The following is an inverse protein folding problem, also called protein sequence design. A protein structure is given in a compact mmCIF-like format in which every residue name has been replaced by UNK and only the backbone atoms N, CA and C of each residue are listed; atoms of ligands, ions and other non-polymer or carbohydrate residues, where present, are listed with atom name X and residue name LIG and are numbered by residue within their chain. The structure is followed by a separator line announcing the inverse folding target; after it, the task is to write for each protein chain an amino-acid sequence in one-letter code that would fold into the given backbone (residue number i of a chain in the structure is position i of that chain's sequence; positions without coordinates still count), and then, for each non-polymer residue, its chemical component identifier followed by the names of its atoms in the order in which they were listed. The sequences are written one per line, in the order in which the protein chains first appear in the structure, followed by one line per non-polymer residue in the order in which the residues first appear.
data_IF_530172349045
#
_entry.id   IF_530172349045
#
_cell.length_a   1.000
_cell.length_b   1.000
_cell.length_c   1.000
_cell.angle_alpha   90.00
_cell.angle_beta   90.00
_cell.angle_gamma   90.00
#
_symmetry.space_group_name_H-M   'P 1'
#
loop_
_entity.id
_entity.type
_entity.pdbx_description
1 polymer ?
#
# COMPACT_ATOMS: atom_id res chain seq x y z
N UNK A 1 8.54 -4.28 -8.10
CA UNK A 1 8.16 -3.81 -7.28
C UNK A 1 7.59 -4.06 -5.76
N UNK A 2 8.30 -4.94 -5.21
CA UNK A 2 7.70 -5.48 -4.01
C UNK A 2 6.99 -4.83 -2.93
N UNK A 3 5.95 -5.63 -2.24
CA UNK A 3 5.55 -5.22 -1.36
C UNK A 3 5.94 -3.93 -0.17
N UNK A 4 7.17 -4.23 0.39
CA UNK A 4 8.06 -3.28 1.02
C UNK A 4 8.20 -2.01 0.43
N UNK A 5 8.99 -2.14 -1.11
CA UNK A 5 8.68 -1.00 -1.55
C UNK A 5 7.62 -0.22 -1.61
N UNK A 6 6.71 -0.75 -2.45
CA UNK A 6 5.66 -0.14 -2.67
C UNK A 6 4.91 0.69 -1.01
N UNK A 7 4.95 -0.25 0.33
CA UNK A 7 4.90 0.50 1.35
C UNK A 7 5.02 1.73 1.76
N UNK A 8 6.82 1.82 1.25
CA UNK A 8 7.77 2.72 1.63
C UNK A 8 7.53 4.28 0.86
N UNK A 9 6.80 4.33 -0.41
CA UNK A 9 6.80 4.95 -1.67
C UNK A 9 5.28 5.58 -0.59
N UNK A 10 4.08 4.69 -0.78
CA UNK A 10 2.89 5.28 -0.04
C UNK A 10 3.35 6.25 1.39
N UNK A 11 4.22 5.57 1.87
CA UNK A 11 4.35 6.06 3.13
C UNK A 11 4.86 8.17 2.71
N UNK A 12 5.66 7.92 2.11
CA UNK A 12 6.45 8.96 1.38
C UNK A 12 5.67 10.49 1.18
N UNK A 13 4.16 9.61 0.20
CA UNK A 13 3.78 10.02 -0.55
C UNK A 13 2.49 10.93 0.63
N UNK A 14 1.96 10.08 2.06
CA UNK A 14 0.80 10.43 2.57
C UNK A 14 2.29 11.43 3.29
N UNK A 15 3.42 11.51 3.53
CA UNK A 15 3.84 12.42 4.78
C UNK A 15 3.51 13.83 3.66
N UNK A 16 3.89 13.51 2.60
CA UNK A 16 3.80 14.95 1.70
C UNK A 16 2.95 15.36 1.64
N UNK A 17 1.62 14.47 1.69
CA UNK A 17 0.42 15.14 1.27
C UNK A 17 -0.59 15.53 2.58
N UNK A 18 0.10 15.27 4.03
CA UNK A 18 -0.49 15.43 5.35
C UNK A 18 -1.58 13.60 5.59
N UNK A 19 -1.65 13.11 4.97
CA UNK A 19 -2.74 12.29 4.97
C UNK A 19 -1.86 11.04 6.08
N UNK A 20 -2.72 10.72 6.45
CA UNK A 20 -2.81 9.73 7.85
C UNK A 20 -2.58 8.18 7.04
N UNK A 21 -1.10 7.47 7.33
CA UNK A 21 -1.17 6.23 7.13
C UNK A 21 -1.50 5.37 8.22
N UNK A 22 -2.24 4.50 8.31
CA UNK A 22 -1.87 3.13 8.92
C UNK A 22 -1.84 1.70 8.49
N UNK A 23 -1.09 0.93 9.08
CA UNK A 23 -0.35 -0.31 8.78
C UNK A 23 -1.64 -1.33 9.74
N UNK A 24 -2.57 -1.91 9.63
CA UNK A 24 -3.17 -2.83 10.40
C UNK A 24 -2.51 -4.37 9.94
N UNK A 25 -1.75 -5.16 11.02
CA UNK A 25 -1.02 -6.25 10.87
C UNK A 25 -1.33 -7.46 11.84
N UNK A 26 -2.86 -7.08 11.68
CA UNK A 26 -3.39 -8.22 13.03
C UNK A 26 -4.80 -8.79 12.25
N UNK A 27 -4.77 -8.13 10.75
CA UNK A 27 -6.06 -9.05 10.05
C UNK A 27 -6.00 -10.07 9.24
N UNK A 28 -4.18 -10.55 9.36
CA UNK A 28 -4.24 -11.86 8.16
C UNK A 28 -3.40 -12.93 8.46
N UNK A 29 -3.61 -14.20 8.39
CA UNK A 29 -2.89 -15.51 8.41
C UNK A 29 -1.32 -14.91 7.18
N UNK A 30 -0.62 -14.56 7.81
CA UNK A 30 1.02 -14.45 7.20
C UNK A 30 1.49 -13.44 7.05
N UNK A 31 2.62 -12.80 6.13
CA UNK A 31 2.87 -11.42 5.90
C UNK A 31 2.03 -10.98 5.19
N UNK A 32 0.60 -10.35 5.48
CA UNK A 32 -0.47 -9.64 4.55
C UNK A 32 -0.85 -9.25 5.76
N UNK A 33 -0.70 -7.49 5.08
CA UNK A 33 -1.45 -6.59 6.17
C UNK A 33 -2.44 -5.53 5.43
N UNK A 34 -3.34 -4.98 6.36
CA UNK A 34 -3.84 -3.50 5.52
C UNK A 34 -3.33 -2.67 5.90
N UNK A 35 -3.17 -1.54 4.50
CA UNK A 35 -2.53 -0.52 4.69
C UNK A 35 -3.65 0.54 4.36
N UNK A 36 -4.12 1.25 5.40
CA UNK A 36 -4.35 2.68 5.38
C UNK A 36 -4.28 4.01 4.80
N UNK A 37 -4.87 4.50 4.22
CA UNK A 37 -4.37 5.81 3.21
C UNK A 37 -5.23 6.95 3.42
N UNK A 38 -5.39 7.78 4.96
CA UNK A 38 -6.81 8.40 5.19
C UNK A 38 -7.91 7.21 5.38
N UNK A 39 -9.32 7.81 4.53
CA UNK A 39 -10.06 6.83 4.38
C UNK A 39 -10.39 6.02 3.54
N UNK A 40 -9.10 5.40 2.73
CA UNK A 40 -9.29 4.80 1.65
C UNK A 40 -8.17 3.58 2.62
N UNK A 41 -8.91 2.09 1.61
CA UNK A 41 -7.56 1.62 2.44
C UNK A 41 -7.28 0.30 1.18
N UNK A 42 -6.01 -0.69 1.04
CA UNK A 42 -5.62 -1.52 0.25
C UNK A 42 -5.05 -2.94 1.18
N UNK A 43 -5.32 -4.17 0.69
CA UNK A 43 -4.92 -5.54 1.09
C UNK A 43 -3.12 -5.38 0.53
N UNK A 44 -2.21 -5.73 1.04
CA UNK A 44 -0.99 -6.15 0.85
C UNK A 44 -0.72 -7.25 1.17
N UNK A 45 -0.45 -8.22 0.38
CA UNK A 45 -0.42 -9.23 -0.08
C UNK A 45 1.21 -9.36 0.81
N UNK A 46 1.71 -10.63 1.05
CA UNK A 46 3.29 -10.93 1.43
C UNK A 46 4.49 -10.13 1.01
N UNK A 47 4.59 -9.12 1.97
CA UNK A 47 5.77 -8.09 2.05
C UNK A 47 6.59 -8.25 1.47
N UNK A 48 7.18 -9.47 0.83
CA UNK A 48 8.87 -9.98 0.16
C UNK A 48 8.62 -10.18 -1.01
N UNK A 49 7.03 -10.62 -1.46
CA UNK A 49 6.69 -10.84 -2.77
C UNK A 49 6.33 -9.71 -3.72
N UNK A 50 7.00 -9.88 -4.54
CA UNK A 50 6.90 -9.03 -6.03
C UNK A 50 5.45 -8.46 -5.92
N UNK A 51 5.22 -7.58 -6.70
CA UNK A 51 3.61 -7.23 -7.04
C UNK A 51 3.61 -7.18 -8.15
N UNK A 52 2.85 -8.14 -9.08
CA UNK A 52 2.14 -8.12 -10.28
C UNK A 52 1.69 -6.50 -10.45
N UNK A 53 1.69 -6.06 -11.97
CA UNK A 53 1.26 -4.91 -12.61
C UNK A 53 -0.36 -4.75 -12.04
N UNK A 54 -1.46 -5.69 -12.18
CA UNK A 54 -2.36 -5.56 -12.35
C UNK A 54 -2.65 -5.61 -10.97
N UNK A 55 -2.08 -5.76 -9.85
CA UNK A 55 -2.38 -5.78 -8.31
C UNK A 55 -1.56 -4.63 -8.39
N UNK A 56 -0.52 -4.29 -8.34
CA UNK A 56 -0.75 -2.92 -7.99
C UNK A 56 -1.17 -1.75 -8.82
N UNK A 57 -1.59 -1.67 -10.05
CA UNK A 57 -2.89 -0.57 -10.50
C UNK A 57 -4.24 -0.87 -9.75
N UNK A 58 -4.62 -2.58 -9.54
CA UNK A 58 -5.76 -2.52 -8.25
C UNK A 58 -5.52 -1.20 -6.84
N UNK A 59 -4.27 -1.55 -6.16
CA UNK A 59 -3.57 -1.17 -5.14
C UNK A 59 -3.82 0.30 -4.70
N UNK A 60 -2.88 1.04 -6.06
CA UNK A 60 -3.25 2.34 -6.28
C UNK A 60 -4.46 3.38 -6.42
N UNK A 61 -5.26 1.81 -7.19
CA UNK A 61 -6.58 2.36 -7.39
C UNK A 61 -7.31 2.54 -5.98
N UNK A 62 -7.16 1.24 -5.50
CA UNK A 62 -7.88 1.45 -4.05
C UNK A 62 -7.55 2.73 -2.79
N UNK A 63 -6.28 2.74 -3.17
CA UNK A 63 -6.16 4.12 -2.50
C UNK A 63 -5.94 5.72 -2.57
N UNK A 64 -6.35 5.64 -3.99
CA UNK A 64 -6.32 6.95 -4.63
C UNK A 64 -5.36 7.59 -5.19
N UNK A 65 -4.44 6.93 -5.63
CA UNK A 65 -2.75 7.37 -5.49
C UNK A 65 -2.60 6.80 -7.15
N UNK A 66 -1.96 7.42 -7.74
CA UNK A 66 -1.32 7.23 -9.43
C UNK A 66 0.16 6.55 -8.97
N UNK A 67 -0.01 5.50 -10.19
CA UNK A 67 1.63 5.17 -10.56
C UNK A 67 2.50 5.66 -10.42
N UNK A 68 2.40 6.83 -11.11
CA UNK A 68 3.47 7.79 -11.03
C UNK A 68 4.09 8.13 -9.78
N UNK A 69 2.82 8.75 -9.19
CA UNK A 69 3.23 9.48 -7.80
C UNK A 69 4.01 8.19 -6.62
N UNK A 70 4.06 7.33 -7.17
CA UNK A 70 4.81 6.54 -6.71
C UNK A 70 6.61 5.79 -6.65
#
# INVERSE_FOLDING_TARGET
MNGNEFLKKVKKIGRKNGVEIIINSKQGKGSHVILHYGTRFTTLKDRRKEIGEGLLKAMCQHLGIKKTDL
#
